data_IF_065113810233
#
_entry.id   IF_065113810233
#
_cell.length_a   1.000
_cell.length_b   1.000
_cell.length_c   1.000
_cell.angle_alpha   90.00
_cell.angle_beta   90.00
_cell.angle_gamma   90.00
#
_symmetry.space_group_name_H-M   'P 1'
#
loop_
_entity.id
_entity.type
_entity.pdbx_description
1 polymer ?
#
# COMPACT_ATOMS: atom_id res chain seq x y z
N UNK A 1 3.15 0.78 -24.19
CA UNK A 1 3.86 0.42 -24.44
C UNK A 1 4.60 -0.30 -23.35
N UNK A 2 5.31 -2.04 -23.73
CA UNK A 2 6.01 -2.44 -22.77
C UNK A 2 7.10 -2.28 -22.87
N UNK A 3 7.80 -1.48 -21.81
CA UNK A 3 9.04 -1.22 -21.66
C UNK A 3 9.92 -2.23 -21.13
N UNK A 4 10.66 -2.87 -21.68
CA UNK A 4 11.69 -3.72 -21.18
C UNK A 4 12.52 -2.78 -19.97
N UNK A 5 13.16 -3.41 -18.63
CA UNK A 5 13.77 -2.41 -17.75
C UNK A 5 14.43 -3.50 -17.04
N UNK A 6 15.46 -3.25 -16.61
CA UNK A 6 16.32 -3.63 -15.07
C UNK A 6 15.92 -3.21 -13.70
N UNK A 7 15.57 -3.71 -13.24
CA UNK A 7 15.41 -3.25 -11.13
C UNK A 7 16.66 -2.68 -10.95
N UNK A 8 17.92 -3.60 -11.26
CA UNK A 8 19.20 -3.19 -10.43
C UNK A 8 20.14 -3.81 -11.65
N UNK A 9 20.08 -2.18 -12.90
CA UNK A 9 21.09 -2.73 -13.87
C UNK A 9 22.68 -2.88 -13.30
N UNK A 10 22.97 -2.37 -12.31
CA UNK A 10 24.58 -2.34 -11.81
C UNK A 10 25.51 -3.80 -11.87
N UNK A 11 24.03 -5.09 -11.58
CA UNK A 11 24.39 -6.20 -10.95
C UNK A 11 24.92 -6.70 -13.20
N UNK A 12 24.92 -6.33 -14.15
CA UNK A 12 25.31 -6.08 -15.45
C UNK A 12 26.96 -6.54 -15.24
N UNK A 13 27.56 -5.56 -14.45
CA UNK A 13 28.75 -4.95 -14.69
C UNK A 13 29.16 -6.65 -14.29
N UNK A 14 28.40 -7.41 -13.18
CA UNK A 14 29.01 -8.95 -13.20
C UNK A 14 29.31 -9.41 -14.56
N UNK A 15 28.84 -9.18 -15.80
CA UNK A 15 29.59 -9.78 -17.14
C UNK A 15 30.55 -10.00 -17.48
N UNK A 16 31.31 -8.90 -17.00
CA UNK A 16 32.98 -8.62 -16.90
C UNK A 16 33.36 -9.82 -16.76
N UNK A 17 33.06 -10.80 -15.72
CA UNK A 17 33.77 -11.87 -14.95
C UNK A 17 33.92 -13.01 -15.98
N UNK A 18 32.76 -12.82 -17.57
CA UNK A 18 32.86 -13.91 -17.91
C UNK A 18 34.29 -13.71 -18.99
N UNK A 19 34.28 -13.03 -19.92
CA UNK A 19 35.91 -12.70 -20.67
C UNK A 19 37.39 -13.17 -19.52
N UNK A 20 36.99 -13.08 -18.38
CA UNK A 20 38.13 -12.88 -17.36
C UNK A 20 38.24 -14.65 -17.20
N UNK A 21 37.03 -14.98 -16.60
CA UNK A 21 37.14 -16.56 -16.93
C UNK A 21 37.13 -17.30 -18.05
N UNK A 22 36.80 -17.38 -19.43
CA UNK A 22 36.99 -17.53 -20.54
C UNK A 22 38.46 -17.33 -20.44
N UNK A 23 39.30 -16.18 -20.22
CA UNK A 23 41.19 -15.99 -20.86
C UNK A 23 41.91 -16.93 -19.21
N UNK A 24 41.20 -16.90 -18.47
CA UNK A 24 41.81 -17.63 -17.04
C UNK A 24 42.10 -19.45 -17.99
N UNK A 25 40.42 -20.20 -18.09
CA UNK A 25 40.35 -21.44 -18.84
C UNK A 25 41.43 -21.76 -19.88
N UNK A 26 41.32 -20.61 -21.16
CA UNK A 26 42.46 -20.88 -22.16
C UNK A 26 43.82 -20.97 -21.48
N UNK A 27 43.91 -19.73 -20.71
CA UNK A 27 45.61 -19.89 -19.91
C UNK A 27 45.70 -21.35 -19.47
N UNK A 28 44.39 -22.19 -18.50
CA UNK A 28 45.05 -23.29 -17.57
C UNK A 28 44.93 -24.36 -18.96
N UNK A 29 44.23 -24.23 -19.86
CA UNK A 29 44.32 -25.28 -20.80
C UNK A 29 45.58 -25.68 -21.44
N UNK A 30 46.14 -24.48 -22.05
CA UNK A 30 47.13 -24.18 -22.55
C UNK A 30 48.65 -24.88 -21.78
N UNK A 31 48.28 -24.16 -20.60
CA UNK A 31 49.34 -24.30 -19.54
C UNK A 31 49.53 -26.34 -19.30
N UNK A 32 47.97 -26.82 -19.38
CA UNK A 32 47.96 -28.26 -19.20
C UNK A 32 48.45 -28.74 -20.35
N UNK A 33 48.23 -28.30 -21.36
CA UNK A 33 48.31 -28.95 -22.64
C UNK A 33 49.87 -29.21 -23.04
N UNK A 34 50.56 -27.77 -22.44
CA UNK A 34 52.23 -28.25 -22.06
C UNK A 34 53.02 -29.21 -21.02
N UNK A 35 52.47 -29.51 -20.47
CA UNK A 35 52.43 -30.18 -19.32
C UNK A 35 52.80 -31.30 -19.92
N UNK A 36 51.40 -32.08 -20.81
CA UNK A 36 51.00 -33.04 -21.22
C UNK A 36 52.23 -33.66 -22.48
N UNK A 37 52.50 -32.28 -23.38
CA UNK A 37 53.64 -32.54 -23.66
C UNK A 37 55.13 -32.62 -23.46
N UNK A 38 55.41 -32.71 -22.21
CA UNK A 38 56.65 -32.38 -21.69
C UNK A 38 56.99 -33.87 -20.88
N UNK A 39 55.10 -34.83 -20.68
CA UNK A 39 55.68 -35.99 -20.04
C UNK A 39 55.57 -37.19 -21.12
N UNK A 40 55.83 -36.89 -22.65
CA UNK A 40 56.07 -37.78 -23.46
C UNK A 40 55.27 -37.49 -25.01
N UNK A 41 55.31 -38.57 -25.89
CA UNK A 41 54.84 -38.65 -27.25
C UNK A 41 53.49 -38.02 -26.75
N UNK A 42 52.48 -37.25 -27.55
CA UNK A 42 50.96 -37.42 -27.29
C UNK A 42 50.62 -38.54 -28.14
N UNK A 43 51.08 -39.58 -29.11
CA UNK A 43 50.40 -40.56 -29.55
C UNK A 43 50.73 -41.71 -27.99
N UNK A 44 51.50 -42.10 -27.55
CA UNK A 44 51.42 -42.80 -26.28
C UNK A 44 50.87 -42.25 -25.36
N UNK A 45 50.92 -41.26 -25.24
CA UNK A 45 49.66 -40.52 -23.84
C UNK A 45 47.91 -40.94 -24.38
N UNK A 46 48.04 -40.83 -25.55
CA UNK A 46 46.64 -40.78 -26.55
C UNK A 46 46.25 -42.48 -25.87
N UNK A 47 46.76 -43.20 -26.08
CA UNK A 47 47.02 -44.81 -25.63
C UNK A 47 46.53 -45.62 -24.32
N UNK A 48 47.14 -44.64 -23.73
CA UNK A 48 46.87 -44.98 -21.95
C UNK A 48 46.13 -43.79 -21.62
N UNK A 49 45.47 -43.25 -22.12
CA UNK A 49 44.60 -42.34 -21.54
C UNK A 49 42.44 -42.62 -22.60
N UNK A 50 42.68 -43.73 -23.17
CA UNK A 50 41.38 -44.00 -23.95
C UNK A 50 39.97 -43.19 -24.12
N UNK A 51 40.05 -43.20 -22.49
CA UNK A 51 38.95 -42.69 -22.22
C UNK A 51 38.44 -41.32 -21.95
N UNK A 52 39.92 -40.26 -22.16
CA UNK A 52 39.50 -38.84 -21.99
C UNK A 52 38.97 -38.52 -23.35
N UNK A 53 37.83 -37.76 -23.18
CA UNK A 53 37.44 -36.58 -23.93
C UNK A 53 37.82 -35.23 -24.41
N UNK A 54 37.98 -34.67 -25.39
CA UNK A 54 38.68 -34.02 -25.55
C UNK A 54 37.67 -32.74 -25.82
N UNK A 55 36.55 -33.28 -25.83
CA UNK A 55 35.29 -31.83 -26.59
C UNK A 55 34.34 -31.58 -24.94
N UNK A 56 34.31 -32.75 -24.09
CA UNK A 56 33.31 -32.57 -23.26
C UNK A 56 33.77 -31.36 -22.08
N UNK A 57 35.19 -31.11 -21.80
CA UNK A 57 35.85 -30.31 -20.73
C UNK A 57 35.04 -28.74 -21.42
N UNK A 58 35.24 -28.65 -22.57
CA UNK A 58 34.52 -27.26 -23.08
C UNK A 58 33.25 -27.11 -23.25
N UNK A 59 32.61 -28.37 -23.30
CA UNK A 59 31.52 -28.13 -23.14
C UNK A 59 30.96 -27.94 -21.65
N UNK A 60 31.11 -28.63 -21.13
CA UNK A 60 30.66 -28.44 -19.57
C UNK A 60 31.28 -27.11 -18.70
N UNK A 61 32.36 -26.46 -19.56
CA UNK A 61 32.76 -24.56 -19.39
C UNK A 61 32.17 -24.04 -20.12
N UNK A 62 31.63 -24.35 -20.84
CA UNK A 62 30.66 -23.21 -21.59
C UNK A 62 29.11 -23.45 -21.07
N UNK A 63 28.37 -24.68 -20.79
CA UNK A 63 27.75 -24.35 -19.96
C UNK A 63 27.54 -23.83 -18.59
N UNK A 64 28.40 -24.08 -18.03
CA UNK A 64 29.18 -23.03 -16.47
C UNK A 64 28.71 -21.62 -16.63
N UNK A 65 29.46 -21.13 -18.10
CA UNK A 65 29.32 -19.38 -18.66
C UNK A 65 27.84 -19.31 -18.42
N UNK A 66 27.01 -20.32 -19.23
CA UNK A 66 25.99 -19.72 -19.76
C UNK A 66 25.11 -19.50 -18.43
N UNK A 67 25.51 -20.54 -17.63
CA UNK A 67 24.87 -20.56 -16.41
C UNK A 67 24.87 -19.74 -15.55
N UNK A 68 26.29 -18.99 -15.17
CA UNK A 68 26.56 -17.82 -14.86
C UNK A 68 26.29 -16.82 -15.44
N UNK A 69 26.45 -16.23 -16.73
CA UNK A 69 25.86 -15.23 -17.27
C UNK A 69 23.84 -15.28 -16.69
N UNK A 70 23.11 -16.17 -17.39
CA UNK A 70 21.74 -16.13 -16.98
C UNK A 70 21.59 -15.36 -15.34
N UNK A 71 22.35 -16.50 -14.74
CA UNK A 71 22.15 -15.52 -12.77
C UNK A 71 22.45 -14.28 -12.59
N UNK A 72 23.25 -13.78 -13.67
CA UNK A 72 23.75 -12.44 -13.28
C UNK A 72 22.98 -11.98 -13.61
N UNK A 73 22.07 -11.85 -15.05
CA UNK A 73 20.68 -11.53 -15.66
C UNK A 73 19.62 -11.66 -14.48
N UNK A 74 19.60 -12.52 -13.35
CA UNK A 74 18.58 -12.78 -12.83
C UNK A 74 18.69 -11.70 -11.60
N UNK A 75 19.94 -11.65 -11.21
CA UNK A 75 19.93 -10.79 -10.09
C UNK A 75 20.26 -9.44 -10.34
N UNK A 76 19.69 -8.89 -11.74
CA UNK A 76 19.89 -7.84 -12.48
C UNK A 76 18.21 -7.43 -12.47
N UNK A 77 17.55 -8.33 -12.46
CA UNK A 77 15.56 -8.43 -12.04
C UNK A 77 15.47 -8.08 -13.26
N UNK A 78 15.33 -8.51 -14.46
CA UNK A 78 14.52 -8.48 -15.73
C UNK A 78 13.00 -7.94 -15.73
N UNK A 79 12.12 -7.04 -15.56
CA UNK A 79 11.46 -6.26 -15.45
C UNK A 79 10.14 -6.32 -16.76
N UNK A 80 9.19 -6.81 -17.21
CA UNK A 80 8.89 -7.08 -18.51
C UNK A 80 7.26 -7.01 -18.82
N UNK A 81 6.79 -6.09 -19.01
CA UNK A 81 5.01 -5.81 -18.81
C UNK A 81 4.99 -5.17 -18.05
N UNK A 82 3.77 -4.80 -17.88
CA UNK A 82 2.71 -4.19 -16.65
C UNK A 82 1.70 -5.24 -16.47
N UNK A 83 2.53 -5.99 -15.29
CA UNK A 83 0.95 -6.87 -14.84
C UNK A 83 0.53 -5.57 -13.71
N UNK A 84 -0.74 -5.40 -14.19
CA UNK A 84 -1.80 -5.12 -13.13
C UNK A 84 -2.25 -5.95 -12.74
N UNK A 85 -1.82 -6.53 -11.55
CA UNK A 85 -2.66 -7.04 -11.00
C UNK A 85 -3.81 -6.75 -9.91
N UNK A 86 -4.85 -6.42 -10.48
CA UNK A 86 -5.70 -6.44 -10.12
C UNK A 86 -6.26 -6.88 -8.70
N UNK A 87 -5.96 -6.62 -8.00
CA UNK A 87 -6.23 -6.78 -6.19
C UNK A 87 -7.77 -6.49 -6.52
N UNK A 88 -8.61 -7.09 -6.56
CA UNK A 88 -10.18 -6.87 -6.81
C UNK A 88 -10.55 -6.85 -4.63
N UNK A 89 -10.16 -5.83 -4.25
CA UNK A 89 -10.97 -5.55 -2.69
C UNK A 89 -12.22 -5.18 -3.16
N UNK A 90 -12.70 -5.92 -1.95
CA UNK A 90 -14.49 -5.20 -1.77
C UNK A 90 -14.10 -4.07 -0.74
N UNK A 91 -14.59 -2.94 -0.86
CA UNK A 91 -14.39 -2.12 0.02
C UNK A 91 -15.60 -0.52 -0.19
N UNK A 92 -15.43 0.18 0.42
CA UNK A 92 -16.30 1.46 0.62
C UNK A 92 -15.34 2.79 -0.13
N UNK A 93 -16.09 3.86 0.22
CA UNK A 93 -15.81 4.82 -0.31
C UNK A 93 -16.14 5.62 1.18
N UNK A 94 -15.22 6.28 1.87
CA UNK A 94 -16.02 7.06 3.06
C UNK A 94 -14.94 8.73 3.22
N UNK A 95 -16.05 9.53 3.21
CA UNK A 95 -15.80 10.83 2.88
C UNK A 95 -15.61 11.13 4.60
N UNK A 96 -14.98 11.69 5.20
CA UNK A 96 -14.47 12.33 6.56
C UNK A 96 -14.42 13.70 6.64
N UNK A 97 -15.34 14.43 7.35
CA UNK A 97 -15.18 15.41 6.98
C UNK A 97 -15.72 15.95 8.67
N UNK A 98 -14.20 16.53 9.37
CA UNK A 98 -14.05 17.23 10.63
C UNK A 98 -14.43 18.79 11.29
N UNK A 99 -15.22 18.74 11.88
CA UNK A 99 -14.98 20.10 12.22
C UNK A 99 -13.88 20.38 13.38
N UNK A 100 -13.17 21.70 12.69
CA UNK A 100 -12.13 22.43 13.04
C UNK A 100 -12.76 23.72 14.11
N UNK A 101 -13.96 23.83 14.40
CA UNK A 101 -14.51 25.19 14.94
C UNK A 101 -13.58 25.46 16.07
N UNK A 102 -13.72 26.42 16.59
CA UNK A 102 -12.84 27.00 18.06
C UNK A 102 -13.79 26.24 19.08
N UNK A 103 -15.46 25.93 18.93
CA UNK A 103 -15.76 24.88 20.20
C UNK A 103 -15.58 23.45 20.32
N UNK A 104 -14.22 22.95 19.29
CA UNK A 104 -14.07 21.49 19.83
C UNK A 104 -12.78 22.04 20.31
N UNK A 105 -12.13 22.57 20.80
CA UNK A 105 -11.08 23.10 21.95
C UNK A 105 -11.94 23.02 22.93
N UNK A 106 -13.14 22.91 23.54
CA UNK A 106 -13.64 22.50 24.54
C UNK A 106 -13.57 21.36 25.37
N UNK A 107 -13.04 21.68 26.63
CA UNK A 107 -12.59 20.66 27.19
C UNK A 107 -13.60 19.73 28.10
N UNK A 108 -14.95 19.47 28.17
CA UNK A 108 -16.03 18.86 28.79
C UNK A 108 -15.43 17.11 28.09
N UNK A 109 -14.61 17.36 27.40
CA UNK A 109 -14.33 15.71 27.37
C UNK A 109 -13.02 15.85 27.08
N UNK A 110 -11.95 14.63 27.86
CA UNK A 110 -10.61 14.63 27.89
C UNK A 110 -9.85 14.11 26.54
N UNK A 111 -9.04 14.72 26.00
CA UNK A 111 -8.21 16.73 26.40
C UNK A 111 -9.34 17.02 25.78
N UNK A 112 -9.62 17.42 24.67
CA UNK A 112 -10.59 18.11 24.11
C UNK A 112 -11.23 17.54 23.35
N UNK A 113 -12.45 17.94 22.81
CA UNK A 113 -13.06 17.36 21.57
C UNK A 113 -12.57 16.70 20.23
N UNK A 114 -11.30 18.16 20.07
CA UNK A 114 -10.82 17.70 18.91
C UNK A 114 -9.53 16.65 18.76
N UNK A 115 -9.03 16.61 19.88
CA UNK A 115 -8.25 15.27 20.15
C UNK A 115 -8.76 13.94 20.26
N UNK A 116 -10.09 13.76 21.03
CA UNK A 116 -10.76 12.79 20.83
C UNK A 116 -11.16 12.22 19.25
N UNK A 117 -11.61 13.25 18.65
CA UNK A 117 -12.03 13.25 16.96
C UNK A 117 -10.58 12.44 16.37
N UNK A 118 -9.53 12.90 16.37
CA UNK A 118 -8.27 12.46 16.10
C UNK A 118 -7.96 10.48 16.56
N UNK A 119 -8.32 10.77 17.97
CA UNK A 119 -7.91 9.50 18.35
C UNK A 119 -8.96 8.13 17.81
N UNK A 120 -10.47 9.18 17.52
CA UNK A 120 -11.42 7.91 17.14
C UNK A 120 -11.05 7.62 15.66
N UNK A 121 -10.99 8.60 14.42
CA UNK A 121 -10.08 8.38 13.46
C UNK A 121 -9.19 7.76 13.34
N UNK A 122 -7.81 8.10 13.99
CA UNK A 122 -6.80 7.03 13.74
C UNK A 122 -7.20 5.49 14.23
N UNK A 123 -8.29 5.16 15.57
CA UNK A 123 -8.31 3.98 15.15
C UNK A 123 -9.08 3.67 14.41
N UNK A 124 -9.85 4.37 13.75
CA UNK A 124 -10.86 3.81 12.68
C UNK A 124 -9.98 3.52 11.28
N UNK A 125 -8.88 4.47 10.81
CA UNK A 125 -7.99 3.93 10.14
C UNK A 125 -7.21 3.03 10.09
N UNK A 126 -6.39 2.42 11.63
CA UNK A 126 -5.75 1.28 11.39
C UNK A 126 -6.05 0.10 11.29
N UNK A 127 -7.81 0.14 10.97
CA UNK A 127 -8.39 -0.81 11.00
C UNK A 127 -8.71 -1.22 9.64
N UNK A 128 -8.74 -0.46 8.67
CA UNK A 128 -9.41 -0.29 7.53
C UNK A 128 -8.04 -0.83 6.79
N UNK A 129 -8.71 -1.92 5.57
CA UNK A 129 -7.95 -2.61 4.85
C UNK A 129 -8.11 -2.20 3.15
N UNK A 130 -9.35 -2.12 2.86
CA UNK A 130 -9.82 -2.35 1.05
C UNK A 130 -10.37 -0.81 1.16
N UNK A 131 -11.30 -0.20 2.40
CA UNK A 131 -12.27 1.07 1.90
C UNK A 131 -10.93 2.26 1.39
N UNK A 132 -11.44 3.38 0.62
CA UNK A 132 -11.21 4.47 0.48
C UNK A 132 -11.43 5.33 1.84
N UNK A 133 -10.47 6.37 1.50
CA UNK A 133 -10.93 7.56 2.78
C UNK A 133 -11.13 8.99 2.16
N UNK A 134 -11.35 9.60 2.10
CA UNK A 134 -11.13 11.18 2.31
C UNK A 134 -11.52 11.94 3.05
N UNK A 135 -10.69 13.30 3.29
CA UNK A 135 -10.30 13.80 4.31
C UNK A 135 -11.05 15.20 4.19
N UNK A 136 -11.60 15.90 4.55
CA UNK A 136 -11.57 17.48 4.55
C UNK A 136 -12.12 17.87 5.90
N UNK A 137 -11.60 18.77 6.20
CA UNK A 137 -12.17 20.43 7.54
C UNK A 137 -12.71 20.79 7.35
N UNK A 138 -13.99 21.58 8.10
CA UNK A 138 -14.88 22.57 7.89
C UNK A 138 -15.32 22.96 9.53
N UNK A 139 -15.36 24.66 9.23
CA UNK A 139 -15.96 25.23 9.78
C UNK A 139 -16.54 26.15 9.56
N UNK A 140 -16.49 27.84 9.59
CA UNK A 140 -17.42 28.59 8.83
C UNK A 140 -17.41 28.32 7.29
N UNK A 141 -16.61 27.62 6.77
CA UNK A 141 -16.38 27.41 5.59
C UNK A 141 -15.64 25.41 5.25
N UNK A 142 -15.60 24.79 4.19
CA UNK A 142 -14.87 23.72 4.23
C UNK A 142 -14.25 23.08 2.76
N UNK A 143 -13.12 22.66 3.51
CA UNK A 143 -11.78 22.79 2.86
C UNK A 143 -11.65 21.33 2.27
N UNK A 144 -11.13 20.47 1.50
CA UNK A 144 -10.67 19.39 1.26
C UNK A 144 -8.75 19.13 2.34
N UNK A 145 -8.53 18.07 2.42
CA UNK A 145 -7.28 17.94 3.05
C UNK A 145 -6.53 16.57 2.42
N UNK A 146 -7.57 15.58 2.17
CA UNK A 146 -6.70 14.46 1.59
C UNK A 146 -7.84 14.28 0.28
N UNK A 147 -7.59 13.74 -0.80
CA UNK A 147 -8.24 13.46 -1.89
C UNK A 147 -8.43 11.60 -1.92
N UNK A 148 -9.39 11.19 -1.93
CA UNK A 148 -10.26 9.79 -1.75
C UNK A 148 -8.95 8.72 -2.38
N UNK A 149 -8.18 7.92 -1.36
CA UNK A 149 -6.98 7.11 -1.29
C UNK A 149 -7.29 5.82 -0.38
N UNK A 150 -6.46 4.80 -0.79
CA UNK A 150 -6.29 4.26 -0.01
C UNK A 150 -4.99 3.79 0.99
N UNK A 151 -4.38 5.37 0.75
CA UNK A 151 -3.32 5.69 1.28
C UNK A 151 -3.31 5.80 3.17
N UNK A 152 -3.22 4.70 4.27
CA UNK A 152 -3.57 5.50 5.64
C UNK A 152 -3.04 5.82 6.09
N UNK A 153 -1.60 5.63 5.83
CA UNK A 153 -0.25 6.61 6.37
C UNK A 153 -0.37 7.86 6.34
N UNK A 154 -0.93 8.67 4.93
CA UNK A 154 -1.12 9.47 4.78
C UNK A 154 -2.60 9.98 5.44
N UNK A 155 -3.35 9.33 5.69
CA UNK A 155 -4.47 9.66 6.40
C UNK A 155 -4.42 9.84 7.67
N UNK A 156 -3.83 9.47 8.56
CA UNK A 156 -3.02 9.41 9.57
C UNK A 156 -1.89 10.67 9.62
N UNK A 157 -1.12 10.85 9.02
CA UNK A 157 -0.54 12.19 9.02
C UNK A 157 -1.34 13.37 8.89
N UNK A 158 -2.60 13.87 8.21
CA UNK A 158 -3.34 14.86 7.93
C UNK A 158 -4.01 14.31 9.03
N UNK A 159 -5.08 13.41 9.92
CA UNK A 159 -5.63 13.58 11.25
C UNK A 159 -4.98 14.09 12.11
N UNK A 160 -3.51 13.59 12.41
CA UNK A 160 -2.13 14.37 13.38
C UNK A 160 -2.48 15.89 12.61
N UNK A 161 -2.19 16.11 12.30
CA UNK A 161 -2.17 17.73 11.63
C UNK A 161 -3.25 18.17 12.13
N UNK A 162 -4.93 17.81 12.46
CA UNK A 162 -5.71 18.53 12.22
C UNK A 162 -5.67 19.94 13.58
N UNK A 163 -6.00 21.05 13.14
CA UNK A 163 -6.38 21.80 14.07
C UNK A 163 -7.30 23.14 13.61
N UNK A 164 -7.82 24.10 14.56
CA UNK A 164 -8.82 25.56 14.34
C UNK A 164 -8.21 25.85 13.71
N UNK A 165 -6.72 26.33 13.28
CA UNK A 165 -5.99 27.39 12.64
C UNK A 165 -5.86 26.85 10.80
N UNK A 166 -6.28 25.75 10.39
CA UNK A 166 -6.21 25.64 9.09
C UNK A 166 -7.81 26.56 8.26
N UNK A 167 -8.60 26.73 9.35
CA UNK A 167 -9.61 27.06 8.54
C UNK A 167 -9.96 29.07 9.07
N UNK A 168 -9.72 29.38 8.25
CA UNK A 168 -9.90 30.98 8.53
C UNK A 168 -11.03 31.34 9.20
N UNK A 169 -12.43 31.25 8.58
CA UNK A 169 -13.72 31.63 9.10
C UNK A 169 -13.99 30.78 10.13
N UNK A 170 -14.66 31.16 10.90
CA UNK A 170 -14.63 30.53 12.49
C UNK A 170 -16.37 30.14 11.85
N UNK A 171 -16.80 29.05 13.16
CA UNK A 171 -18.41 28.84 12.69
C UNK A 171 -18.23 27.07 12.62
N UNK A 172 -19.51 27.00 12.13
CA UNK A 172 -20.25 25.73 11.76
C UNK A 172 -20.76 25.46 10.22
N UNK A 173 -20.78 25.35 9.50
CA UNK A 173 -21.04 25.17 7.89
C UNK A 173 -21.12 23.64 7.92
N UNK A 174 -21.88 22.99 8.07
CA UNK A 174 -22.58 21.36 7.71
C UNK A 174 -22.78 21.54 6.17
N UNK A 175 -23.88 22.23 5.77
CA UNK A 175 -24.25 22.05 4.26
C UNK A 175 -22.63 22.30 3.46
N UNK A 176 -21.78 23.11 3.87
CA UNK A 176 -20.91 23.22 3.01
C UNK A 176 -19.77 22.14 3.10
N UNK A 177 -19.81 21.39 4.41
CA UNK A 177 -19.23 20.16 4.58
C UNK A 177 -19.84 18.63 3.77
N UNK A 178 -21.13 18.60 3.97
CA UNK A 178 -22.04 17.44 3.01
C UNK A 178 -21.89 17.59 1.68
N UNK A 179 -21.53 19.15 1.45
CA UNK A 179 -21.14 19.11 -0.39
C UNK A 179 -20.06 19.12 -1.08
N UNK A 180 -18.93 18.77 -0.15
CA UNK A 180 -17.15 19.14 -0.12
C UNK A 180 -17.29 17.38 0.03
N UNK A 181 -18.35 17.04 0.81
CA UNK A 181 -17.88 15.13 0.66
C UNK A 181 -18.66 14.44 -0.67
N UNK A 182 -19.72 15.40 -0.88
CA UNK A 182 -20.68 14.59 -2.29
C UNK A 182 -19.51 14.52 -3.22
N UNK A 183 -18.12 16.02 -3.54
CA UNK A 183 -17.45 16.11 -4.55
C UNK A 183 -16.34 15.41 -4.21
N UNK A 184 -16.12 14.74 -2.97
CA UNK A 184 -14.96 13.80 -2.76
C UNK A 184 -14.80 12.39 -3.22
N UNK A 185 -16.41 11.74 -3.27
CA UNK A 185 -16.48 10.38 -4.51
C UNK A 185 -16.16 10.66 -5.87
N UNK A 186 -15.77 9.53 -5.71
CA UNK A 186 -15.47 9.09 -7.51
C UNK A 186 -17.05 8.91 -8.04
N UNK A 187 -16.98 8.79 -9.46
CA UNK A 187 -18.23 9.15 -10.18
C UNK A 187 -19.07 7.46 -10.52
N UNK A 188 -18.35 6.67 -9.34
CA UNK A 188 -18.68 4.98 -9.69
C UNK A 188 -19.51 4.65 -8.94
N UNK A 189 -21.18 4.39 -9.54
CA UNK A 189 -22.54 4.04 -8.85
C UNK A 189 -22.69 2.96 -8.31
N UNK A 190 -21.75 1.97 -8.53
CA UNK A 190 -21.94 0.78 -7.42
C UNK A 190 -21.13 0.48 -6.72
N UNK A 191 -20.39 1.71 -5.92
CA UNK A 191 -19.29 1.63 -4.52
C UNK A 191 -20.04 2.17 -3.56
N UNK A 192 -20.21 1.73 -2.38
CA UNK A 192 -20.83 1.94 -1.13
C UNK A 192 -20.17 3.39 -0.90
N UNK A 193 -21.13 4.30 -0.43
CA UNK A 193 -20.67 5.78 -0.19
C UNK A 193 -21.57 6.28 1.16
N UNK A 194 -19.88 6.35 1.77
CA UNK A 194 -20.30 7.32 3.45
C UNK A 194 -20.03 8.42 3.39
N UNK A 195 -20.89 9.23 4.20
CA UNK A 195 -20.07 10.42 4.53
C UNK A 195 -19.95 10.45 6.04
N UNK A 196 -18.64 10.28 7.06
CA UNK A 196 -18.99 10.21 8.62
C UNK A 196 -18.35 11.81 8.81
N UNK A 197 -19.19 12.51 9.25
CA UNK A 197 -19.33 13.81 10.26
C UNK A 197 -18.96 13.62 11.27
N UNK A 198 -18.15 14.84 12.15
CA UNK A 198 -17.53 15.02 13.46
C UNK A 198 -17.55 15.94 13.80
N UNK A 199 -18.64 16.56 14.23
CA UNK A 199 -18.93 17.37 14.76
C UNK A 199 -19.29 17.64 16.61
N UNK A 200 -19.56 18.71 17.38
CA UNK A 200 -20.49 19.37 18.46
C UNK A 200 -21.70 19.51 17.89
N UNK A 201 -22.13 19.52 16.65
CA UNK A 201 -23.31 19.91 15.94
C UNK A 201 -23.98 21.38 16.35
N UNK A 202 -23.10 22.57 16.92
CA UNK A 202 -23.77 23.67 17.14
C UNK A 202 -23.43 24.51 15.50
N UNK A 203 -24.31 24.50 15.06
CA UNK A 203 -24.97 25.17 13.34
C UNK A 203 -25.46 26.66 13.99
N UNK A 204 -24.80 27.44 12.85
CA UNK A 204 -26.26 28.74 12.53
C UNK A 204 -26.02 28.70 10.99
N UNK A 205 -26.04 27.88 10.25
CA UNK A 205 -26.59 27.87 9.31
C UNK A 205 -27.49 26.97 8.68
N UNK A 206 -28.70 27.43 8.12
CA UNK A 206 -29.79 26.58 7.83
C UNK A 206 -29.31 25.55 6.37
N UNK A 207 -29.94 24.67 6.30
CA UNK A 207 -29.57 23.55 4.68
C UNK A 207 -29.14 22.36 5.17
N UNK A 208 -28.74 22.22 6.42
CA UNK A 208 -27.99 21.20 6.83
C UNK A 208 -28.79 19.51 6.30
N UNK A 209 -30.03 19.87 7.03
CA UNK A 209 -30.89 19.16 6.63
C UNK A 209 -31.51 18.24 5.16
N UNK A 210 -31.66 19.53 4.62
CA UNK A 210 -32.04 19.40 3.15
C UNK A 210 -30.53 18.72 2.45
N UNK A 211 -29.61 19.19 2.58
CA UNK A 211 -27.65 18.64 2.12
C UNK A 211 -28.14 17.13 2.79
N UNK A 212 -28.42 16.78 3.87
CA UNK A 212 -27.77 15.48 4.22
C UNK A 212 -29.05 14.46 3.28
N UNK A 213 -30.32 14.52 3.21
CA UNK A 213 -31.45 14.32 2.64
C UNK A 213 -31.00 14.15 0.38
N UNK A 214 -30.52 15.36 0.66
CA UNK A 214 -29.93 15.43 -1.08
C UNK A 214 -28.85 14.26 -1.51
N UNK A 215 -28.23 13.97 -0.32
CA UNK A 215 -26.85 13.22 -0.60
C UNK A 215 -27.27 11.46 -0.22
N UNK A 216 -28.63 11.24 0.66
CA UNK A 216 -29.39 9.98 0.85
C UNK A 216 -30.18 10.08 -0.80
N UNK A 217 -30.22 10.87 -1.28
CA UNK A 217 -30.96 9.93 -2.87
C UNK A 217 -30.23 9.96 -3.52
N UNK A 218 -29.05 10.40 -3.53
CA UNK A 218 -27.49 9.87 -4.29
C UNK A 218 -27.38 8.24 -4.02
N UNK A 219 -27.77 7.57 -2.55
CA UNK A 219 -27.38 6.67 -2.67
C UNK A 219 -26.23 6.07 -1.46
N UNK A 220 -25.69 7.82 -0.83
CA UNK A 220 -25.00 8.12 0.40
C UNK A 220 -25.33 8.02 1.70
N UNK A 221 -24.46 7.36 2.77
CA UNK A 221 -24.77 7.27 4.11
C UNK A 221 -24.41 8.17 4.62
N UNK A 222 -25.15 8.97 5.44
CA UNK A 222 -24.48 9.96 6.31
C UNK A 222 -24.35 10.03 7.68
N UNK A 223 -23.58 9.18 8.47
CA UNK A 223 -23.32 8.61 9.74
C UNK A 223 -22.58 10.29 10.24
N UNK A 224 -23.15 10.42 11.81
CA UNK A 224 -23.11 11.50 12.72
C UNK A 224 -21.96 11.08 13.81
N UNK A 225 -21.24 11.85 13.90
CA UNK A 225 -20.28 11.39 15.70
C UNK A 225 -20.45 12.81 15.92
N UNK A 226 -20.92 13.01 17.20
CA UNK A 226 -21.05 14.24 18.33
C UNK A 226 -20.19 13.78 18.99
N UNK A 227 -19.74 15.05 19.77
CA UNK A 227 -18.64 15.11 19.78
C UNK A 227 -18.78 16.27 21.08
N UNK A 228 -18.69 16.35 22.72
CA UNK A 228 -18.75 16.49 23.95
C UNK A 228 -20.24 15.97 24.61
N UNK A 229 -20.29 17.04 25.58
CA UNK A 229 -21.12 16.67 26.50
C UNK A 229 -22.80 17.93 26.18
N UNK A 230 -23.67 17.52 26.45
CA UNK A 230 -24.75 18.59 26.50
C UNK A 230 -24.61 19.30 27.59
N UNK A 231 -23.97 19.23 29.09
CA UNK A 231 -23.54 20.28 29.76
C UNK A 231 -22.46 21.47 29.39
N UNK A 232 -21.88 20.54 28.26
CA UNK A 232 -21.09 21.72 27.72
C UNK A 232 -19.57 22.20 28.84
N UNK A 233 -18.83 23.08 28.01
CA UNK A 233 -17.51 23.82 29.14
C UNK A 233 -17.17 24.95 28.16
N UNK A 234 -16.52 25.74 28.37
CA UNK A 234 -15.80 26.94 27.98
C UNK A 234 -14.92 27.08 26.96
N UNK A 235 -14.79 27.83 25.97
CA UNK A 235 -13.73 27.44 24.99
C UNK A 235 -12.36 28.21 25.78
N UNK A 236 -11.19 27.18 25.75
CA UNK A 236 -10.42 27.86 26.05
C UNK A 236 -9.39 28.34 25.12
N UNK A 237 -8.44 29.08 25.46
CA UNK A 237 -7.79 30.26 24.12
C UNK A 237 -5.93 29.89 25.16
N UNK A 238 -5.31 30.95 24.69
CA UNK A 238 -4.19 31.35 25.36
C UNK A 238 -4.35 32.12 26.59
N UNK A 239 -5.19 33.11 26.38
CA UNK A 239 -5.10 34.21 26.87
C UNK A 239 -6.68 33.95 28.25
N UNK A 240 -6.86 32.66 28.35
CA UNK A 240 -8.04 32.37 29.18
C UNK A 240 -8.82 32.00 28.66
N UNK A 241 -10.41 31.90 28.90
CA UNK A 241 -11.89 31.40 28.18
C UNK A 241 -12.23 32.82 27.08
N UNK A 242 -12.64 31.73 26.06
CA UNK A 242 -12.95 32.80 24.62
C UNK A 242 -14.03 33.67 25.21
N UNK A 243 -13.98 35.35 24.70
CA UNK A 243 -15.42 35.94 25.35
C UNK A 243 -16.24 36.33 24.63
N UNK A 244 -17.83 36.60 24.56
CA UNK A 244 -18.61 37.29 23.83
C UNK A 244 -18.02 39.23 23.49
N UNK A 245 -18.86 39.14 22.61
CA UNK A 245 -18.85 41.07 23.13
C UNK A 245 -19.14 41.53 24.13
N UNK A 246 -19.66 40.86 24.58
CA UNK A 246 -20.17 41.76 25.88
C UNK A 246 -19.33 41.16 27.73
N UNK A 247 -18.40 40.70 26.89
CA UNK A 247 -16.90 40.27 28.34
C UNK A 247 -17.69 38.97 29.08
N UNK A 248 -18.36 38.13 28.65
CA UNK A 248 -18.94 36.82 29.54
C UNK A 248 -18.43 35.35 28.47
N UNK A 249 -18.04 34.74 29.59
CA UNK A 249 -17.23 33.32 29.12
C UNK A 249 -18.01 32.76 27.86
N UNK A 250 -17.89 32.32 27.03
CA UNK A 250 -18.48 31.75 25.56
C UNK A 250 -19.03 30.00 26.22
N UNK A 251 -19.43 29.50 26.11
CA UNK A 251 -19.92 28.24 26.76
C UNK A 251 -20.75 27.34 25.77
N UNK A 252 -19.99 26.36 24.49
CA UNK A 252 -20.21 25.37 23.91
C UNK A 252 -20.90 24.12 24.21
N UNK A 253 -22.13 23.59 23.60
CA UNK A 253 -22.25 22.19 24.46
C UNK A 253 -22.85 21.60 23.07
N UNK A 254 -22.35 20.17 23.48
CA UNK A 254 -23.07 19.32 22.52
C UNK A 254 -24.85 19.39 21.59
N UNK A 255 -24.63 19.87 20.80
CA UNK A 255 -26.33 19.35 19.86
C UNK A 255 -26.46 18.00 19.62
N UNK A 256 -26.91 17.20 20.35
CA UNK A 256 -27.33 16.03 20.08
C UNK A 256 -28.78 15.90 19.33
N UNK A 257 -29.64 16.93 19.73
CA UNK A 257 -30.71 16.65 18.79
C UNK A 257 -30.19 16.81 17.33
N UNK A 258 -29.71 17.87 17.12
CA UNK A 258 -29.73 18.44 15.55
C UNK A 258 -28.52 17.17 15.13
N UNK A 259 -27.80 16.70 15.40
CA UNK A 259 -26.95 15.55 14.90
C UNK A 259 -27.92 14.22 14.86
N UNK A 260 -29.07 14.24 15.55
CA UNK A 260 -29.65 13.43 15.78
C UNK A 260 -30.76 13.57 13.76
N UNK A 261 -31.09 14.58 13.58
CA UNK A 261 -32.15 14.64 13.14
C UNK A 261 -31.01 14.66 11.58
N UNK A 262 -29.68 15.30 11.83
CA UNK A 262 -28.86 15.41 10.77
C UNK A 262 -28.55 13.85 10.15
N UNK A 263 -28.29 12.71 10.90
CA UNK A 263 -27.84 11.51 10.19
C UNK A 263 -29.23 11.07 9.98
N UNK A 264 -30.66 10.65 10.62
CA UNK A 264 -31.75 10.32 10.08
C UNK A 264 -32.17 10.74 8.82
N UNK A 265 -31.82 12.24 8.42
CA UNK A 265 -32.18 13.10 7.24
C UNK A 265 -31.21 12.21 5.92
N UNK A 266 -29.82 11.98 6.42
CA UNK A 266 -28.72 11.61 5.84
C UNK A 266 -29.30 9.43 5.80
N UNK A 267 -30.24 9.11 6.25
CA UNK A 267 -30.40 7.57 6.06
C UNK A 267 -29.14 7.05 7.03
N UNK A 268 -28.34 7.43 7.51
CA UNK A 268 -27.59 6.86 8.32
C UNK A 268 -28.04 6.77 9.93
N UNK A 269 -26.69 7.09 10.71
CA UNK A 269 -26.96 6.94 12.18
C UNK A 269 -26.45 8.25 12.87
N UNK A 270 -26.70 8.21 14.15
CA UNK A 270 -26.00 9.18 15.17
C UNK A 270 -25.39 8.38 15.98
N UNK A 271 -24.57 8.81 16.45
CA UNK A 271 -23.08 8.49 17.40
C UNK A 271 -22.39 9.07 18.58
N UNK A 272 -22.92 9.07 20.04
CA UNK A 272 -22.20 9.82 20.71
C UNK A 272 -20.58 9.59 21.12
N UNK A 273 -19.78 10.25 20.99
CA UNK A 273 -18.17 10.00 21.21
C UNK A 273 -17.87 9.76 22.90
N UNK A 274 -18.88 8.80 23.35
CA UNK A 274 -18.29 8.45 24.41
C UNK A 274 -17.79 7.64 24.87
N UNK A 275 -17.89 6.42 24.09
CA UNK A 275 -16.98 4.80 24.12
C UNK A 275 -16.37 4.92 22.69
N UNK A 276 -15.46 4.74 22.43
CA UNK A 276 -14.46 4.49 21.24
C UNK A 276 -14.91 3.67 20.84
N UNK A 277 -14.94 2.35 21.22
CA UNK A 277 -14.98 0.82 20.68
C UNK A 277 -16.32 0.92 20.47
N UNK A 278 -17.95 1.26 21.20
CA UNK A 278 -18.82 0.77 20.89
C UNK A 278 -19.08 2.03 19.16
N UNK A 279 -18.57 3.00 19.24
CA UNK A 279 -18.87 3.89 17.97
C UNK A 279 -17.92 3.37 16.67
N UNK A 280 -17.09 2.67 16.65
CA UNK A 280 -16.39 1.92 16.11
C UNK A 280 -17.03 0.80 15.88
N UNK A 281 -17.68 -0.10 16.45
CA UNK A 281 -18.36 -1.23 16.16
C UNK A 281 -19.68 -0.97 15.89
N UNK A 282 -20.27 -0.07 15.69
CA UNK A 282 -21.31 0.37 15.14
C UNK A 282 -21.20 1.18 13.80
N UNK A 283 -20.10 1.62 13.19
CA UNK A 283 -19.58 2.29 12.36
C UNK A 283 -19.47 1.19 11.22
N UNK A 284 -18.30 0.70 12.12
CA UNK A 284 -17.86 -0.90 10.89
C UNK A 284 -19.35 -1.79 10.36
N UNK A 285 -20.37 -1.88 11.44
CA UNK A 285 -21.61 -2.79 11.48
C UNK A 285 -22.45 -1.91 10.02
N UNK A 286 -22.54 -0.69 10.06
CA UNK A 286 -23.24 0.58 9.38
C UNK A 286 -22.52 0.44 8.11
N UNK A 287 -20.97 0.28 8.00
CA UNK A 287 -19.90 0.13 6.47
C UNK A 287 -20.45 -1.08 5.80
N UNK A 288 -20.33 -2.48 7.05
CA UNK A 288 -21.09 -3.25 6.07
C UNK A 288 -21.92 -3.72 5.76
N UNK A 289 -23.29 -3.03 5.79
CA UNK A 289 -24.49 -2.77 5.48
C UNK A 289 -24.55 -2.09 3.63
N UNK A 290 -23.52 -1.34 3.51
CA UNK A 290 -23.24 -0.93 2.11
C UNK A 290 -22.89 -1.66 0.99
N UNK A 291 -23.29 -1.19 0.41
CA UNK A 291 -22.37 -1.96 -1.17
C UNK A 291 -20.86 -2.24 -1.29
N UNK A 292 -20.77 -3.26 -0.96
CA UNK A 292 -19.30 -3.57 -1.29
C UNK A 292 -19.07 -3.54 -2.75
N UNK A 293 -18.00 -3.07 -3.53
CA UNK A 293 -17.41 -3.61 -4.74
C UNK A 293 -15.85 -3.88 -4.84
N UNK A 294 -16.01 -4.70 -5.93
CA UNK A 294 -14.48 -5.05 -6.08
C UNK A 294 -13.83 -3.65 -6.09
N UNK A 295 -13.34 -3.48 -5.87
CA UNK A 295 -12.08 -2.00 -5.96
C UNK A 295 -10.92 -2.59 -6.62
N UNK A 296 -10.98 -2.23 -7.61
CA UNK A 296 -9.92 -2.69 -8.61
C UNK A 296 -8.45 -1.99 -8.50
N UNK A 297 -7.86 -1.93 -7.25
CA UNK A 297 -6.46 -1.17 -7.26
C UNK A 297 -5.36 -1.91 -8.07
N UNK A 298 -5.41 -1.20 -9.36
CA UNK A 298 -4.24 -1.94 -10.20
C UNK A 298 -2.51 -1.09 -10.08
N UNK A 299 -2.29 -1.89 -8.58
CA UNK A 299 -0.78 -1.59 -8.49
C UNK A 299 -0.17 -1.56 -9.61
N UNK A 300 0.30 -1.01 -10.47
CA UNK A 300 1.30 -0.96 -11.72
C UNK A 300 2.77 -1.76 -11.00
N UNK A 301 2.43 -2.92 -10.70
CA UNK A 301 4.41 -3.76 -10.66
C UNK A 301 4.61 -4.03 -12.04
N UNK A 302 5.69 -3.97 -12.54
CA UNK A 302 6.41 -4.32 -13.55
C UNK A 302 6.66 -6.36 -12.58
N UNK A 303 6.05 -7.25 -13.71
CA UNK A 303 6.44 -8.12 -13.40
C UNK A 303 7.93 -8.45 -13.93
N UNK A 304 8.48 -9.66 -12.69
CA UNK A 304 9.43 -9.76 -12.24
C UNK A 304 9.92 -11.09 -13.20
N UNK A 305 10.44 -11.30 -14.01
CA UNK A 305 10.78 -12.27 -14.67
C UNK A 305 12.37 -13.13 -14.08
N UNK A 306 12.52 -12.10 -12.86
CA UNK A 306 13.61 -13.33 -12.87
C UNK A 306 13.71 -15.48 -12.29
N UNK A 307 12.65 -15.19 -12.02
CA UNK A 307 12.34 -16.96 -11.95
C UNK A 307 12.29 -17.76 -13.18
N UNK A 308 11.89 -17.06 -14.54
CA UNK A 308 12.36 -17.79 -15.50
C UNK A 308 13.76 -18.13 -15.97
N UNK A 309 14.62 -17.00 -15.23
CA UNK A 309 16.55 -17.29 -15.23
C UNK A 309 16.61 -18.00 -14.36
N UNK A 310 16.68 -17.99 -13.26
CA UNK A 310 16.98 -18.67 -12.63
C UNK A 310 16.74 -20.05 -12.85
N UNK A 311 15.35 -20.53 -12.92
CA UNK A 311 15.09 -21.94 -13.47
C UNK A 311 15.96 -22.06 -14.51
N UNK A 312 16.25 -21.53 -15.50
CA UNK A 312 17.09 -22.57 -16.91
C UNK A 312 18.77 -22.24 -16.44
N UNK A 313 18.94 -21.48 -15.64
CA UNK A 313 20.31 -21.11 -15.07
C UNK A 313 20.75 -22.11 -14.19
N UNK A 314 19.61 -23.16 -13.72
CA UNK A 314 19.58 -24.56 -12.82
C UNK A 314 19.71 -25.30 -13.72
N UNK A 315 18.79 -25.87 -14.99
CA UNK A 315 18.91 -26.35 -15.55
C UNK A 315 20.06 -26.42 -16.21
N UNK A 316 20.71 -25.72 -16.54
CA UNK A 316 21.79 -25.40 -17.20
C UNK A 316 22.93 -26.34 -16.43
N UNK A 317 22.85 -26.29 -15.34
CA UNK A 317 23.92 -26.28 -13.89
C UNK A 317 23.72 -27.84 -13.50
N UNK A 318 22.42 -28.33 -14.03
CA UNK A 318 22.28 -29.56 -13.88
C UNK A 318 22.81 -30.60 -14.96
N UNK A 319 22.51 -29.90 -16.21
CA UNK A 319 23.27 -30.49 -17.41
C UNK A 319 24.57 -30.75 -17.14
N UNK A 320 25.12 -29.57 -16.92
CA UNK A 320 27.15 -29.50 -16.83
C UNK A 320 27.21 -30.77 -15.32
N UNK A 321 26.43 -30.92 -14.56
CA UNK A 321 26.87 -31.94 -13.40
C UNK A 321 26.99 -33.43 -14.40
N UNK A 322 25.75 -33.69 -15.10
CA UNK A 322 25.44 -34.72 -15.39
C UNK A 322 26.61 -35.18 -16.24
N UNK A 323 27.44 -34.32 -17.23
CA UNK A 323 28.20 -34.62 -18.37
C UNK A 323 29.72 -34.87 -17.46
N UNK A 324 29.94 -36.62 -17.24
CA UNK A 324 31.11 -36.68 -16.92
C UNK A 324 32.00 -36.25 -18.07
N UNK A 325 33.58 -35.92 -17.63
CA UNK A 325 34.83 -35.36 -18.59
C UNK A 325 34.76 -36.65 -19.52
N UNK A 326 35.01 -38.11 -18.57
CA UNK A 326 35.47 -39.53 -19.68
C UNK A 326 34.41 -39.50 -20.31
N UNK A 327 34.67 -40.67 -20.93
CA UNK A 327 33.88 -40.84 -22.60
C UNK A 327 32.74 -42.46 -21.78
N UNK A 328 33.20 -42.59 -20.61
CA UNK A 328 32.44 -44.12 -19.50
C UNK A 328 30.64 -43.41 -19.82
N UNK A 329 29.87 -43.74 -19.93
CA UNK A 329 28.36 -43.77 -19.35
C UNK A 329 27.87 -43.98 -18.55
N UNK A 330 27.01 -43.45 -17.82
CA UNK A 330 26.45 -43.44 -16.71
C UNK A 330 25.49 -44.99 -16.63
N UNK A 331 25.30 -45.63 -17.97
CA UNK A 331 25.04 -46.43 -17.95
C UNK A 331 25.90 -47.78 -17.29
N UNK A 332 26.94 -47.69 -17.20
CA UNK A 332 27.99 -49.04 -16.60
C UNK A 332 28.18 -48.90 -15.09
N UNK A 333 27.86 -47.47 -15.05
CA UNK A 333 28.38 -46.78 -13.33
C UNK A 333 26.98 -47.83 -12.30
N UNK A 334 25.87 -47.36 -13.03
CA UNK A 334 24.05 -47.56 -12.70
C UNK A 334 24.41 -49.37 -12.80
N UNK A 335 25.07 -50.35 -13.74
CA UNK A 335 25.29 -51.55 -13.79
C UNK A 335 26.10 -52.15 -12.70
N UNK A 336 26.98 -51.54 -12.32
CA UNK A 336 27.90 -51.82 -11.00
C UNK A 336 27.44 -51.77 -10.11
N UNK A 337 26.30 -50.86 -9.91
CA UNK A 337 25.73 -50.34 -8.54
C UNK A 337 24.65 -51.60 -8.07
N UNK A 338 23.35 -52.13 -9.26
CA UNK A 338 23.10 -53.05 -9.75
C UNK A 338 23.00 -54.55 -9.28
N UNK A 339 24.47 -54.81 -9.37
CA UNK A 339 25.37 -56.25 -9.73
C UNK A 339 26.13 -56.58 -8.05
N UNK A 340 25.84 -55.86 -7.19
CA UNK A 340 26.35 -55.88 -6.07
C UNK A 340 25.45 -56.30 -5.11
#
# INVERSE_FOLDING_TARGET
MNTFQFANPEFLHGLWLIPLLVLLYIYMYRRKSQTLRRLGNPTQLKRLMPERSLWRPHVKFTLFLLSLALLIVALARPLYGMSGKADTTRGIELAVMVDVSNSMLAQDVSPNRLEQAKLLLSTLTDRMQNDQIALGVFAGEAYPLLPMTSDYDAAETYINSLSPEMVTLQGTNLPAAISLAEKSFSGQKEVGKAILIITDGETHVEGAEEAAKEAAKQGMKLFVIGVGTTSGAPIPTAQGNLLDENGREVHTALNEQMCRQLAKAGSGQYLSLGQTEQVRAALQKGFSQLKQREITTVHSEADEQFPLAVGFALLLLVLETILYETKYSLTKQIKHFFTR
#
